data_IF_422479336497
#
_entry.id   IF_422479336497
#
_cell.length_a   1.000
_cell.length_b   1.000
_cell.length_c   1.000
_cell.angle_alpha   90.00
_cell.angle_beta   90.00
_cell.angle_gamma   90.00
#
_symmetry.space_group_name_H-M   'P 1'
#
loop_
_entity.id
_entity.type
_entity.pdbx_description
1 polymer ?
#
# COMPACT_ATOMS: atom_id res chain seq x y z
N UNK A 1 -28.75 23.99 -29.86
CA UNK A 1 -28.80 23.61 -28.53
C UNK A 1 -28.05 22.20 -29.09
N UNK A 2 -26.76 22.24 -28.68
CA UNK A 2 -25.85 21.27 -29.42
C UNK A 2 -24.90 20.72 -27.58
N UNK A 3 -25.41 19.83 -27.24
CA UNK A 3 -24.97 19.27 -26.08
C UNK A 3 -23.79 18.34 -26.61
N UNK A 4 -22.62 19.46 -26.35
CA UNK A 4 -21.31 18.29 -26.58
C UNK A 4 -21.09 18.06 -24.87
N UNK A 5 -21.35 16.70 -25.30
CA UNK A 5 -20.88 15.34 -24.33
C UNK A 5 -19.22 15.48 -23.90
N UNK A 6 -18.69 16.71 -23.32
CA UNK A 6 -17.52 16.53 -22.82
C UNK A 6 -17.35 14.90 -22.04
N UNK A 7 -16.19 14.17 -22.84
CA UNK A 7 -15.99 13.00 -22.07
C UNK A 7 -15.56 13.07 -20.52
N UNK A 8 -16.21 11.82 -19.72
CA UNK A 8 -15.49 12.00 -18.54
C UNK A 8 -14.47 11.76 -18.11
N UNK A 9 -14.33 11.97 -16.91
CA UNK A 9 -12.38 11.83 -16.75
C UNK A 9 -12.07 10.27 -16.95
N UNK A 10 -13.38 9.38 -16.62
CA UNK A 10 -13.04 8.31 -16.53
C UNK A 10 -12.68 7.83 -18.28
N UNK A 11 -13.22 8.12 -19.55
CA UNK A 11 -12.41 8.26 -20.96
C UNK A 11 -11.30 8.65 -21.08
N UNK A 12 -9.96 9.07 -19.98
CA UNK A 12 -8.65 9.12 -20.06
C UNK A 12 -7.98 8.38 -20.09
N UNK A 13 -8.07 7.84 -18.84
CA UNK A 13 -7.14 6.68 -18.48
C UNK A 13 -7.18 5.37 -19.27
N UNK A 14 -6.53 5.38 -20.42
CA UNK A 14 -6.59 4.10 -21.55
C UNK A 14 -6.28 3.03 -19.95
N UNK A 15 -6.59 2.22 -20.06
CA UNK A 15 -6.00 0.99 -19.28
C UNK A 15 -5.00 0.50 -19.39
N UNK A 16 -4.20 1.11 -18.27
CA UNK A 16 -3.20 0.85 -17.99
C UNK A 16 -3.58 -0.47 -16.90
N UNK A 17 -3.20 -1.73 -17.13
CA UNK A 17 -3.36 -2.72 -16.00
C UNK A 17 -3.06 -2.65 -14.88
N UNK A 18 -3.48 -2.67 -13.78
CA UNK A 18 -2.49 -2.21 -12.51
C UNK A 18 -1.25 -3.04 -12.62
N UNK A 19 -0.34 -2.49 -11.97
CA UNK A 19 0.60 -3.15 -11.82
C UNK A 19 0.53 -4.63 -10.90
N UNK A 20 0.45 -5.64 -11.27
CA UNK A 20 0.66 -7.06 -10.25
C UNK A 20 1.85 -6.55 -9.05
N UNK A 21 1.61 -7.02 -7.92
CA UNK A 21 3.45 -6.49 -7.39
C UNK A 21 2.84 -8.02 -6.06
N UNK A 22 4.33 -8.46 -5.44
CA UNK A 22 4.26 -9.35 -4.17
C UNK A 22 4.53 -8.45 -3.21
N UNK A 23 3.80 -8.48 -2.23
CA UNK A 23 4.06 -7.84 -0.49
C UNK A 23 4.26 -8.73 0.65
N UNK A 24 5.11 -8.25 0.89
CA UNK A 24 5.69 -8.83 2.49
C UNK A 24 4.81 -8.58 3.36
N UNK A 25 4.52 -9.21 4.35
CA UNK A 25 3.62 -8.98 5.35
C UNK A 25 4.38 -8.89 6.69
N UNK A 26 4.35 -7.51 7.56
CA UNK A 26 5.43 -7.04 8.00
C UNK A 26 4.18 -7.00 9.78
N UNK A 27 2.73 -6.37 9.47
CA UNK A 27 2.26 -6.25 10.22
C UNK A 27 0.52 -6.97 9.88
N UNK A 28 0.27 -8.66 10.53
CA UNK A 28 -0.63 -8.88 9.99
C UNK A 28 -1.87 -7.88 10.87
N UNK A 29 -2.99 -7.77 9.95
CA UNK A 29 -4.19 -7.34 10.24
C UNK A 29 -4.74 -7.93 12.00
N UNK A 30 -5.12 -6.77 12.58
CA UNK A 30 -6.12 -7.33 13.65
C UNK A 30 -4.34 -7.38 14.95
N UNK A 31 -3.01 -7.57 14.01
CA UNK A 31 -2.00 -7.38 15.55
C UNK A 31 -1.63 -5.67 15.75
N UNK A 32 -1.10 -5.87 16.91
CA UNK A 32 -1.01 -4.93 17.69
C UNK A 32 0.82 -5.05 17.66
N UNK A 33 1.68 -5.33 16.85
CA UNK A 33 2.95 -5.36 17.62
C UNK A 33 3.59 -5.26 15.70
N UNK A 34 4.34 -4.27 15.59
CA UNK A 34 5.52 -4.38 14.73
C UNK A 34 6.76 -4.38 15.14
N UNK A 35 7.45 -5.46 14.23
CA UNK A 35 8.82 -5.90 14.56
C UNK A 35 9.96 -5.35 13.14
N UNK A 36 11.05 -4.92 13.94
CA UNK A 36 12.25 -4.96 13.09
C UNK A 36 12.18 -5.79 12.22
N UNK A 37 13.79 -5.67 11.06
CA UNK A 37 14.54 -6.26 10.63
C UNK A 37 15.18 -7.31 11.27
N UNK A 38 15.45 -7.48 12.49
CA UNK A 38 16.80 -7.56 13.30
C UNK A 38 15.36 -8.58 14.55
N UNK A 39 14.43 -8.86 14.01
CA UNK A 39 13.23 -9.57 15.03
C UNK A 39 12.87 -8.82 16.66
N UNK A 40 14.03 -7.52 16.47
CA UNK A 40 13.64 -6.96 17.67
C UNK A 40 11.90 -6.00 17.64
N UNK A 41 11.28 -6.01 18.54
CA UNK A 41 9.94 -5.19 19.07
C UNK A 41 10.16 -3.99 18.69
N UNK A 42 9.99 -3.43 17.62
CA UNK A 42 9.93 -2.04 17.07
C UNK A 42 9.04 -0.68 18.22
N UNK A 43 7.97 -1.13 17.86
CA UNK A 43 6.07 -0.93 18.58
C UNK A 43 4.96 -1.25 18.82
N UNK A 44 4.64 -1.39 19.72
CA UNK A 44 3.55 -1.89 19.95
C UNK A 44 2.35 -0.71 20.21
N UNK A 45 1.49 -0.70 19.76
CA UNK A 45 0.07 0.00 18.92
C UNK A 45 -0.97 -0.18 19.97
N UNK A 46 -1.52 1.06 20.83
CA UNK A 46 -2.85 0.50 21.32
C UNK A 46 -4.17 0.32 20.73
N UNK A 47 -4.28 0.41 19.77
CA UNK A 47 -5.09 -0.10 18.94
C UNK A 47 -4.52 -1.77 17.79
N UNK A 48 -5.38 -2.36 17.30
CA UNK A 48 -5.11 -3.25 16.39
C UNK A 48 -4.97 -2.61 14.92
N UNK A 49 -3.68 -3.16 14.27
CA UNK A 49 -3.59 -2.80 12.95
C UNK A 49 -4.99 -3.38 11.54
N UNK A 50 -5.32 -2.19 11.16
CA UNK A 50 -6.44 -2.28 10.15
C UNK A 50 -6.53 -2.82 9.34
N UNK A 51 -5.35 -3.29 8.53
CA UNK A 51 -5.29 -3.59 7.25
C UNK A 51 -3.73 -4.79 7.75
N UNK A 52 -3.59 -5.54 6.69
CA UNK A 52 -2.46 -6.23 6.36
C UNK A 52 -1.02 -5.20 6.10
N UNK A 53 0.05 -4.65 6.83
CA UNK A 53 0.43 -3.74 6.67
C UNK A 53 1.92 -4.54 6.55
N UNK A 54 2.77 -4.41 5.02
CA UNK A 54 4.35 -5.24 5.10
C UNK A 54 4.67 -3.64 3.91
N UNK A 55 5.34 -4.14 2.80
CA UNK A 55 6.29 -3.66 2.07
C UNK A 55 6.19 -4.39 0.59
N UNK A 56 6.86 -3.90 -0.39
CA UNK A 56 6.91 -4.18 -1.65
C UNK A 56 8.18 -4.52 -1.93
N UNK A 57 8.56 -6.06 -2.17
CA UNK A 57 10.42 -6.15 -2.06
C UNK A 57 10.79 -5.39 -3.63
N UNK A 58 11.97 -4.73 -3.72
CA UNK A 58 12.33 -4.32 -4.37
C UNK A 58 12.43 -2.88 -5.48
N UNK A 59 10.95 -2.51 -4.06
CA UNK A 59 10.72 -0.45 -4.41
C UNK A 59 11.20 -0.08 -3.42
N UNK A 60 11.52 1.78 -3.43
CA UNK A 60 11.77 2.04 -2.39
C UNK A 60 11.10 3.10 -2.28
N UNK A 61 10.62 3.74 -1.05
CA UNK A 61 9.74 4.44 -0.54
C UNK A 61 10.62 5.75 -0.41
N UNK A 62 9.62 6.85 0.05
CA UNK A 62 10.66 8.34 -0.21
C UNK A 62 11.71 8.57 1.15
N UNK A 63 11.23 7.81 2.34
CA UNK A 63 12.35 7.82 3.45
C UNK A 63 13.30 6.83 3.21
N UNK A 64 13.63 5.98 2.09
CA UNK A 64 14.56 5.44 2.69
C UNK A 64 15.00 3.68 2.61
N UNK A 65 13.39 3.44 3.09
CA UNK A 65 13.10 2.52 3.26
C UNK A 65 12.05 1.78 2.24
N UNK A 66 11.73 0.51 1.74
CA UNK A 66 11.18 0.24 1.23
C UNK A 66 9.47 0.47 1.14
N UNK A 67 9.30 0.78 -0.68
CA UNK A 67 8.06 0.74 -0.25
C UNK A 67 6.80 0.46 0.14
N UNK A 68 6.15 0.66 1.06
CA UNK A 68 4.86 0.43 2.19
C UNK A 68 3.62 0.30 1.41
N UNK A 69 3.31 -0.98 1.40
CA UNK A 69 1.88 -1.29 1.16
C UNK A 69 0.79 -1.98 2.10
N UNK A 70 -0.59 -1.60 2.23
CA UNK A 70 -1.97 -2.09 2.39
C UNK A 70 -2.77 -2.69 1.80
N UNK A 71 -2.98 -4.54 2.63
CA UNK A 71 -3.37 -4.76 1.77
C UNK A 71 -4.91 -5.16 2.83
#
# INVERSE_FOLDING_TARGET
>A
MNDAKTPSAQARAAAVEAPEVDVTIEVPRGSFLKRGSLGRIDFLSPFPCPFNYGSVPNYLGLEGDLLDALV
#
